data_IF_685793198144
#
_entry.id   IF_685793198144
#
_cell.length_a   1.000
_cell.length_b   1.000
_cell.length_c   1.000
_cell.angle_alpha   90.00
_cell.angle_beta   90.00
_cell.angle_gamma   90.00
#
_symmetry.space_group_name_H-M   'P 1'
#
loop_
_entity.id
_entity.type
_entity.pdbx_description
1 polymer ?
#
# COMPACT_ATOMS: atom_id res chain seq x y z
N UNK A 1 -1.20 93.37 3.24
CA UNK A 1 -2.15 93.00 2.49
C UNK A 1 -1.91 92.08 1.47
N UNK A 2 -2.68 90.98 0.20
CA UNK A 2 -2.13 90.20 -0.60
C UNK A 2 -1.33 89.48 -0.67
N UNK A 3 -1.86 88.22 -0.67
CA UNK A 3 -0.76 87.04 -0.86
C UNK A 3 0.26 86.78 -2.29
N UNK A 4 1.48 85.95 -1.91
CA UNK A 4 2.03 84.99 -2.96
C UNK A 4 2.24 84.78 -4.09
N UNK A 5 3.27 85.43 -5.43
CA UNK A 5 4.27 84.21 -5.08
C UNK A 5 4.26 82.86 -5.30
N UNK A 6 5.00 81.87 -6.32
CA UNK A 6 5.40 82.30 -7.80
C UNK A 6 5.40 80.77 -8.10
N UNK A 7 5.35 80.56 -9.43
CA UNK A 7 5.67 80.31 -10.60
C UNK A 7 6.25 78.90 -10.93
N UNK A 8 6.15 78.24 -11.98
CA UNK A 8 7.47 77.81 -12.62
C UNK A 8 6.90 76.28 -13.34
N UNK A 9 7.19 76.64 -14.71
CA UNK A 9 7.72 75.33 -15.55
C UNK A 9 6.86 74.58 -16.21
N UNK A 10 6.93 73.24 -16.77
CA UNK A 10 7.13 73.58 -18.05
C UNK A 10 7.10 71.94 -18.76
N UNK A 11 7.21 71.91 -19.80
CA UNK A 11 7.74 70.54 -21.14
C UNK A 11 6.75 69.79 -21.53
N UNK A 12 5.92 69.75 -22.69
CA UNK A 12 6.72 68.43 -24.11
C UNK A 12 6.68 67.35 -23.44
N UNK A 13 5.82 66.67 -24.53
CA UNK A 13 6.37 65.22 -25.14
C UNK A 13 5.15 64.64 -25.53
N UNK A 14 4.69 64.22 -26.32
CA UNK A 14 5.34 63.24 -27.48
C UNK A 14 4.72 62.09 -26.97
N UNK A 15 3.92 61.68 -28.17
CA UNK A 15 3.22 60.14 -28.10
C UNK A 15 4.49 59.33 -28.37
N UNK A 16 4.52 58.02 -27.86
CA UNK A 16 5.16 56.25 -28.58
C UNK A 16 4.15 55.83 -28.81
N UNK A 17 3.80 54.91 -29.21
CA UNK A 17 2.58 54.09 -29.45
C UNK A 17 3.73 52.49 -29.35
N UNK A 18 3.13 51.79 -28.30
CA UNK A 18 3.30 50.31 -27.56
C UNK A 18 2.44 49.47 -28.31
N UNK A 19 3.00 49.09 -29.65
CA UNK A 19 2.50 47.29 -30.06
C UNK A 19 1.99 46.36 -29.03
N UNK A 20 0.69 46.09 -28.72
CA UNK A 20 0.29 44.73 -27.85
C UNK A 20 -0.20 43.26 -28.41
N UNK A 21 0.88 42.54 -28.68
CA UNK A 21 0.88 41.90 -29.67
C UNK A 21 -0.44 40.32 -28.57
N UNK A 22 -1.25 40.17 -29.73
CA UNK A 22 -2.38 39.21 -29.70
C UNK A 22 -1.94 37.83 -29.46
N UNK A 23 -1.28 37.51 -28.50
CA UNK A 23 -1.40 36.07 -28.13
C UNK A 23 -2.67 35.40 -27.41
N UNK A 24 -2.89 34.59 -28.53
CA UNK A 24 -4.38 33.64 -28.08
C UNK A 24 -3.74 33.14 -27.24
N UNK A 25 -3.79 32.68 -25.96
CA UNK A 25 -3.53 31.91 -24.97
C UNK A 25 -4.34 30.63 -24.41
N UNK A 26 -3.99 29.87 -25.12
CA UNK A 26 -4.60 28.44 -24.98
C UNK A 26 -5.14 27.96 -23.61
N UNK A 27 -6.23 28.16 -22.64
CA UNK A 27 -6.02 27.67 -21.72
C UNK A 27 -5.19 26.77 -20.93
N UNK A 28 -4.59 27.14 -20.43
CA UNK A 28 -3.40 25.71 -19.55
C UNK A 28 -4.87 25.18 -18.86
N UNK A 29 -5.06 23.84 -18.79
CA UNK A 29 -5.52 22.97 -17.87
C UNK A 29 -4.35 23.16 -16.74
N UNK A 30 -4.70 23.65 -15.68
CA UNK A 30 -3.88 23.56 -14.84
C UNK A 30 -5.12 22.76 -13.85
N UNK A 31 -4.25 21.77 -14.30
CA UNK A 31 -4.85 20.15 -13.25
C UNK A 31 -4.62 20.84 -11.74
N UNK A 32 -6.28 21.26 -11.68
CA UNK A 32 -6.43 21.30 -9.89
C UNK A 32 -5.76 20.32 -8.73
N UNK A 33 -4.06 20.39 -8.67
CA UNK A 33 -3.85 19.69 -7.28
C UNK A 33 -4.91 19.64 -6.91
N UNK A 34 -5.87 18.80 -6.43
CA UNK A 34 -6.67 18.81 -5.26
C UNK A 34 -5.94 18.92 -4.02
N UNK A 35 -5.90 19.79 -2.88
CA UNK A 35 -5.42 19.71 -1.75
C UNK A 35 -5.60 18.35 -1.08
N UNK A 36 -4.25 17.67 -1.23
CA UNK A 36 -3.85 16.04 -0.06
C UNK A 36 -4.37 17.06 1.15
N UNK A 37 -5.47 16.73 1.10
CA UNK A 37 -5.92 16.63 2.98
C UNK A 37 -4.74 16.16 3.96
N UNK A 38 -4.00 16.85 4.30
CA UNK A 38 -2.82 16.92 5.44
C UNK A 38 -3.70 15.95 6.42
N UNK A 39 -3.49 15.05 6.57
CA UNK A 39 -3.95 13.83 7.23
C UNK A 39 -3.18 14.14 8.83
N UNK A 40 -3.82 14.62 10.06
CA UNK A 40 -3.67 15.16 11.30
C UNK A 40 -1.87 14.18 11.98
N UNK A 41 -1.23 14.46 12.23
CA UNK A 41 0.15 13.84 13.22
C UNK A 41 -0.49 13.74 13.60
N UNK A 42 -1.11 12.65 13.93
CA UNK A 42 -2.01 11.57 15.08
C UNK A 42 -0.50 10.99 16.30
N UNK A 43 -0.32 11.04 17.25
CA UNK A 43 0.46 10.32 18.01
C UNK A 43 0.65 8.73 17.56
N UNK A 44 1.42 8.26 16.92
CA UNK A 44 1.22 6.85 16.99
C UNK A 44 2.12 5.93 18.17
N UNK A 45 2.10 4.62 18.34
CA UNK A 45 2.48 3.68 18.90
C UNK A 45 3.13 3.13 17.90
N UNK A 46 4.41 2.21 18.12
CA UNK A 46 4.75 1.44 17.23
C UNK A 46 4.16 -0.04 17.87
N UNK A 47 3.43 -1.30 16.92
CA UNK A 47 2.94 -2.28 17.33
C UNK A 47 3.76 -3.36 16.19
N UNK A 48 4.53 -4.01 17.45
CA UNK A 48 5.67 -5.41 16.87
C UNK A 48 5.13 -6.42 16.92
N UNK A 49 5.18 -7.51 16.21
CA UNK A 49 5.07 -9.14 16.06
C UNK A 49 5.43 -9.83 14.92
N UNK A 50 4.50 -10.91 15.08
CA UNK A 50 5.00 -12.22 14.17
C UNK A 50 3.63 -12.08 13.38
N UNK A 51 3.41 -12.87 12.34
CA UNK A 51 2.28 -13.60 12.06
C UNK A 51 2.74 -14.70 11.52
N UNK A 52 2.29 -15.85 11.96
CA UNK A 52 2.88 -17.33 11.65
C UNK A 52 1.56 -17.96 11.16
N UNK A 53 1.57 -18.38 9.60
CA UNK A 53 0.63 -18.98 8.87
C UNK A 53 0.98 -20.56 8.51
N UNK A 54 0.33 -21.55 9.27
CA UNK A 54 1.23 -22.63 9.06
C UNK A 54 -0.17 -23.73 7.78
N UNK A 55 -0.03 -23.98 6.78
CA UNK A 55 -0.25 -24.49 5.91
C UNK A 55 -0.43 -25.91 5.71
N UNK A 56 -1.18 -26.74 5.87
CA UNK A 56 -1.29 -28.07 5.22
C UNK A 56 -2.05 -27.99 3.85
N UNK A 57 -0.97 -28.79 2.80
CA UNK A 57 -1.92 -28.55 1.43
C UNK A 57 -1.85 -29.79 1.20
N UNK A 58 -3.35 -30.18 0.70
CA UNK A 58 -4.02 -31.44 0.26
C UNK A 58 -3.41 -31.01 -1.69
N UNK A 59 -2.45 -32.16 -2.15
CA UNK A 59 -2.11 -32.30 -3.53
C UNK A 59 -3.35 -33.13 -4.22
N UNK A 60 -4.25 -32.83 -4.93
CA UNK A 60 -4.85 -33.69 -5.42
C UNK A 60 -4.84 -33.86 -7.03
N UNK A 61 -3.60 -33.44 -7.36
CA UNK A 61 -2.97 -33.19 -8.57
C UNK A 61 -1.21 -33.47 -8.84
N UNK A 62 -0.64 -34.52 -9.30
CA UNK A 62 0.87 -34.97 -8.69
C UNK A 62 1.50 -33.78 -9.46
N UNK A 63 2.01 -32.78 -7.79
CA UNK A 63 2.70 -31.60 -7.89
C UNK A 63 4.07 -32.29 -7.66
N UNK A 64 5.40 -31.87 -8.63
CA UNK A 64 6.23 -32.08 -8.56
C UNK A 64 7.39 -31.80 -7.90
N UNK A 65 7.01 -30.11 -7.84
CA UNK A 65 7.88 -29.32 -7.19
C UNK A 65 7.11 -29.14 -5.99
N UNK A 66 8.06 -28.65 -4.57
CA UNK A 66 6.86 -28.07 -3.43
C UNK A 66 6.31 -26.52 -3.45
N UNK A 67 4.96 -26.87 -3.35
CA UNK A 67 4.56 -25.62 -4.04
C UNK A 67 5.06 -24.21 -3.07
N UNK A 68 4.50 -23.52 -3.43
CA UNK A 68 4.80 -22.13 -2.70
C UNK A 68 3.49 -21.31 -1.89
N UNK A 69 3.77 -20.54 -0.79
CA UNK A 69 2.58 -20.12 -0.01
C UNK A 69 2.86 -18.75 -0.28
N UNK A 70 1.93 -17.26 -0.39
CA UNK A 70 2.24 -16.16 -0.10
C UNK A 70 1.15 -15.95 0.36
N UNK A 71 1.35 -14.92 1.36
CA UNK A 71 0.32 -14.32 2.42
C UNK A 71 0.62 -13.08 2.36
N UNK A 72 -0.05 -12.13 2.18
CA UNK A 72 -0.67 -10.33 2.25
C UNK A 72 -1.26 -10.68 3.36
N UNK A 73 -1.24 -9.25 3.74
CA UNK A 73 -1.93 -8.71 5.28
C UNK A 73 -1.70 -7.07 5.21
N UNK A 74 -3.00 -6.66 5.11
CA UNK A 74 -3.19 -5.46 5.40
C UNK A 74 -3.86 -4.98 7.00
N UNK A 75 -3.30 -3.68 7.50
CA UNK A 75 -3.94 -3.34 8.65
C UNK A 75 -4.28 -1.63 7.98
N UNK A 76 -5.50 -0.92 8.58
CA UNK A 76 -5.99 0.51 8.41
C UNK A 76 -5.76 0.97 9.49
N UNK A 77 -4.90 2.24 9.99
CA UNK A 77 -4.96 2.79 11.50
C UNK A 77 -6.29 3.54 11.02
N UNK A 78 -7.02 3.56 12.06
CA UNK A 78 -8.94 3.87 12.34
C UNK A 78 -8.47 5.13 12.30
N UNK A 79 -7.14 5.95 12.92
CA UNK A 79 -7.14 7.06 13.69
C UNK A 79 -6.58 8.19 12.36
N UNK A 80 -5.79 7.37 11.21
CA UNK A 80 -4.98 8.65 10.56
C UNK A 80 -5.82 7.78 9.26
N UNK A 81 -6.17 6.67 8.66
CA UNK A 81 -6.74 6.24 7.83
C UNK A 81 -5.32 5.61 7.05
N UNK A 82 -4.64 5.60 7.45
CA UNK A 82 -3.33 4.70 7.07
C UNK A 82 -3.12 3.74 6.56
N UNK A 83 -2.73 2.94 5.55
CA UNK A 83 -2.62 1.36 5.43
C UNK A 83 -0.93 0.86 5.64
N UNK A 84 -0.78 -0.07 5.95
CA UNK A 84 0.28 -1.01 6.41
C UNK A 84 -0.25 -2.11 5.85
N UNK A 85 0.63 -2.57 4.32
CA UNK A 85 0.89 -3.78 4.40
C UNK A 85 2.30 -4.70 4.66
N UNK A 86 2.07 -6.13 4.67
CA UNK A 86 3.04 -7.08 4.72
C UNK A 86 2.57 -7.65 3.87
N UNK A 87 3.79 -8.43 2.71
CA UNK A 87 3.98 -9.32 2.19
C UNK A 87 4.67 -10.74 2.30
N UNK A 88 4.72 -11.82 2.90
CA UNK A 88 5.81 -13.29 2.70
C UNK A 88 5.21 -14.29 2.09
N UNK A 89 6.71 -15.17 1.33
CA UNK A 89 6.09 -16.03 0.76
C UNK A 89 6.84 -17.16 2.03
N UNK A 90 6.59 -18.49 1.80
CA UNK A 90 7.01 -19.54 2.55
C UNK A 90 7.61 -20.03 0.80
N UNK A 91 7.96 -21.86 1.20
CA UNK A 91 8.41 -22.86 0.34
C UNK A 91 7.85 -24.09 1.22
N UNK A 92 7.02 -25.06 0.42
CA UNK A 92 6.38 -25.87 0.96
C UNK A 92 7.52 -27.03 1.04
N UNK A 93 7.26 -28.07 2.29
CA UNK A 93 7.97 -29.03 1.78
C UNK A 93 7.28 -30.51 1.01
N UNK A 94 8.70 -30.88 0.57
CA UNK A 94 8.56 -31.96 -0.82
C UNK A 94 7.01 -32.67 -0.54
N UNK A 95 6.52 -33.04 -1.65
CA UNK A 95 5.37 -33.96 -1.41
C UNK A 95 5.41 -34.79 -1.18
N UNK A 96 4.86 -35.54 -0.14
CA UNK A 96 4.64 -36.91 0.79
C UNK A 96 3.28 -37.01 0.96
N UNK A 97 2.92 -38.40 0.55
CA UNK A 97 1.34 -38.76 1.16
C UNK A 97 0.65 -37.81 0.56
N UNK A 98 0.84 -37.28 -0.36
CA UNK A 98 -0.58 -36.51 -1.00
C UNK A 98 -0.39 -35.00 -0.16
N UNK A 99 0.39 -35.07 0.58
CA UNK A 99 0.49 -33.29 1.07
C UNK A 99 1.84 -32.93 0.90
N UNK A 100 1.84 -31.51 1.64
CA UNK A 100 2.90 -30.74 1.04
C UNK A 100 2.52 -29.94 2.71
N UNK A 101 3.84 -29.14 3.72
CA UNK A 101 3.51 -28.53 3.94
C UNK A 101 4.28 -27.24 4.41
N UNK A 102 3.51 -25.77 4.88
CA UNK A 102 4.23 -24.90 4.57
C UNK A 102 4.12 -23.46 5.71
N UNK A 103 5.02 -22.88 6.00
CA UNK A 103 5.24 -21.83 7.11
C UNK A 103 5.22 -20.97 6.38
N UNK A 104 4.66 -19.67 6.34
CA UNK A 104 5.24 -18.57 6.38
C UNK A 104 4.95 -17.51 7.89
N UNK A 105 5.87 -16.47 7.73
CA UNK A 105 6.37 -15.88 8.42
C UNK A 105 6.38 -14.41 8.30
N UNK A 106 5.23 -13.42 9.07
CA UNK A 106 5.46 -11.92 8.55
C UNK A 106 6.07 -11.49 9.93
N UNK A 107 7.02 -10.88 9.84
CA UNK A 107 7.23 -9.85 10.83
C UNK A 107 6.86 -8.55 10.53
N UNK A 108 6.38 -7.98 11.39
CA UNK A 108 5.51 -6.40 10.99
C UNK A 108 6.41 -5.36 12.09
N UNK A 109 6.10 -4.48 11.88
CA UNK A 109 6.18 -2.91 12.57
C UNK A 109 5.48 -2.02 12.37
N UNK A 110 4.53 -1.52 13.10
CA UNK A 110 3.43 -0.89 12.50
C UNK A 110 3.16 0.44 13.40
N UNK A 111 3.75 1.73 13.20
CA UNK A 111 3.21 2.67 13.94
C UNK A 111 1.95 3.08 13.76
N UNK A 112 0.67 2.56 14.86
CA UNK A 112 -0.63 2.99 14.97
C UNK A 112 -0.80 3.84 15.66
N UNK A 113 -1.87 4.98 15.43
CA UNK A 113 -2.62 5.78 16.59
C UNK A 113 -4.10 5.26 17.21
N UNK A 114 -4.28 4.13 16.58
CA UNK A 114 -5.46 3.04 17.57
C UNK A 114 -5.58 1.95 17.14
N UNK A 115 -4.26 1.33 17.22
CA UNK A 115 -3.47 -0.31 17.01
C UNK A 115 -4.47 -0.88 18.27
N UNK A 116 -4.54 -0.98 19.51
CA UNK A 116 -5.45 -1.40 20.30
C UNK A 116 -7.09 -2.15 19.50
N UNK A 117 -7.22 -1.14 18.73
CA UNK A 117 -8.82 -1.55 17.87
C UNK A 117 -8.85 -1.52 16.69
N UNK A 118 -7.88 -1.67 15.94
CA UNK A 118 -7.54 -1.97 14.29
C UNK A 118 -7.70 -2.95 14.07
N UNK A 119 -8.48 -3.70 12.99
CA UNK A 119 -8.14 -5.08 12.10
C UNK A 119 -6.90 -5.38 11.42
N UNK A 120 -6.34 -6.46 11.75
CA UNK A 120 -5.71 -7.16 10.79
C UNK A 120 -6.64 -8.18 9.49
N UNK A 121 -6.67 -7.79 8.27
CA UNK A 121 -7.22 -8.58 7.11
C UNK A 121 -6.08 -9.27 6.51
N UNK A 122 -6.45 -9.93 5.26
CA UNK A 122 -5.48 -10.24 4.28
C UNK A 122 -5.79 -11.69 3.73
N UNK A 123 -5.24 -11.86 2.44
CA UNK A 123 -4.96 -13.19 1.41
C UNK A 123 -4.34 -13.98 1.72
N UNK A 124 -4.24 -15.06 1.22
CA UNK A 124 -3.35 -16.33 0.49
C UNK A 124 -3.31 -16.84 -0.40
N UNK A 125 -2.17 -17.59 -1.01
CA UNK A 125 -2.43 -17.82 -2.52
C UNK A 125 -1.23 -18.74 -2.15
N UNK A 126 -1.60 -20.46 -2.46
CA UNK A 126 -1.20 -21.47 -2.51
C UNK A 126 -0.93 -21.70 -4.24
N UNK A 127 0.21 -21.94 -4.60
CA UNK A 127 0.86 -22.37 -6.48
C UNK A 127 1.64 -23.27 -6.23
N UNK A 128 1.55 -24.36 -7.02
CA UNK A 128 1.88 -25.53 -7.42
C UNK A 128 2.62 -25.81 -9.25
N UNK A 129 3.31 -26.77 -9.38
CA UNK A 129 3.33 -26.87 -11.05
C UNK A 129 3.41 -28.64 -11.12
N UNK A 130 2.03 -28.90 -11.78
CA UNK A 130 2.42 -30.46 -11.89
C UNK A 130 3.78 -31.23 -12.68
N UNK A 131 4.37 -30.40 -13.71
CA UNK A 131 5.55 -30.94 -14.07
C UNK A 131 6.62 -29.85 -14.13
N UNK A 132 7.89 -30.16 -14.23
CA UNK A 132 9.03 -28.90 -14.26
C UNK A 132 9.14 -28.74 -15.92
N UNK A 133 8.40 -28.65 -16.67
CA UNK A 133 8.62 -28.28 -17.91
C UNK A 133 7.69 -26.99 -18.37
N UNK A 134 8.41 -26.42 -19.24
CA UNK A 134 8.03 -25.06 -20.21
C UNK A 134 6.46 -26.08 -21.03
N UNK A 135 5.59 -24.90 -20.07
CA UNK A 135 4.03 -25.44 -20.92
C UNK A 135 3.19 -26.05 -19.33
N UNK A 136 3.94 -26.22 -18.22
CA UNK A 136 3.16 -27.20 -17.26
C UNK A 136 1.65 -26.21 -16.92
N UNK A 137 1.23 -27.14 -16.39
CA UNK A 137 -0.31 -26.82 -15.59
C UNK A 137 0.03 -26.22 -14.60
N UNK A 138 -0.41 -25.03 -14.28
CA UNK A 138 -0.48 -24.12 -12.95
C UNK A 138 -1.48 -24.56 -11.96
N UNK A 139 -1.52 -24.27 -10.88
CA UNK A 139 -2.31 -25.34 -9.78
C UNK A 139 -2.41 -23.84 -9.03
N UNK A 140 -3.48 -23.39 -8.83
CA UNK A 140 -3.50 -22.09 -7.37
C UNK A 140 -4.75 -22.66 -7.14
N UNK A 141 -4.23 -21.94 -5.35
CA UNK A 141 -5.55 -21.56 -4.57
C UNK A 141 -5.21 -20.36 -3.80
N UNK A 142 -6.55 -19.96 -3.74
CA UNK A 142 -6.12 -18.79 -2.67
C UNK A 142 -7.79 -18.53 -1.86
N UNK A 143 -7.36 -17.63 -0.87
CA UNK A 143 -8.72 -17.12 0.31
C UNK A 143 -8.37 -15.90 1.04
N UNK A 144 -9.00 -15.67 1.69
CA UNK A 144 -8.95 -14.21 2.70
C UNK A 144 -8.30 -15.77 3.85
N UNK A 145 -7.54 -14.36 4.72
CA UNK A 145 -7.55 -15.30 5.78
C UNK A 145 -8.77 -14.41 7.17
N UNK A 146 -8.47 -15.68 8.32
CA UNK A 146 -9.26 -14.88 9.41
C UNK A 146 -9.00 -13.42 9.59
N UNK A 147 -9.70 -12.65 9.56
CA UNK A 147 -9.46 -10.99 10.47
C UNK A 147 -9.65 -10.68 12.06
N UNK A 148 -8.77 -10.77 12.57
CA UNK A 148 -8.10 -10.46 13.87
C UNK A 148 -7.85 -8.97 14.20
N UNK A 149 -7.99 -8.53 15.61
CA UNK A 149 -7.13 -7.54 16.22
C UNK A 149 -6.07 -7.43 16.02
N UNK A 150 -5.32 -6.15 15.59
CA UNK A 150 -3.77 -6.05 15.78
C UNK A 150 -3.23 -6.89 17.21
N UNK A 151 -2.54 -7.62 17.64
CA UNK A 151 -1.92 -8.18 18.58
C UNK A 151 -1.33 -7.00 19.31
N UNK A 152 -0.78 -7.59 21.01
CA UNK A 152 -0.56 -6.90 22.10
C UNK A 152 1.55 -6.87 21.24
N UNK A 153 2.37 -5.87 21.57
CA UNK A 153 3.68 -5.99 21.19
C UNK A 153 4.29 -7.60 21.36
N UNK A 154 5.19 -7.33 20.80
CA UNK A 154 6.12 -8.62 20.77
C UNK A 154 5.10 -10.04 20.67
N UNK A 155 3.78 -9.88 20.57
CA UNK A 155 3.57 -11.02 20.21
C UNK A 155 3.16 -11.75 19.03
N UNK A 156 3.28 -13.15 18.85
CA UNK A 156 2.97 -14.28 17.53
C UNK A 156 2.01 -14.67 17.47
N UNK A 157 1.31 -14.25 16.57
CA UNK A 157 0.22 -15.10 16.63
C UNK A 157 -0.08 -15.88 15.11
N UNK A 158 -0.35 -17.05 15.17
CA UNK A 158 -0.15 -18.53 14.76
C UNK A 158 -1.90 -18.69 13.90
N UNK A 159 -1.81 -18.80 12.47
CA UNK A 159 -2.87 -19.50 11.79
C UNK A 159 -2.66 -20.54 11.45
N UNK A 160 -3.60 -21.60 11.89
CA UNK A 160 -3.44 -22.77 10.68
C UNK A 160 -4.71 -22.75 9.77
N UNK A 161 -3.97 -23.06 8.45
CA UNK A 161 -4.78 -22.79 7.11
C UNK A 161 -4.62 -24.79 6.82
N UNK A 162 -5.76 -24.95 6.11
CA UNK A 162 -5.80 -26.20 5.23
C UNK A 162 -6.16 -25.34 3.64
N UNK A 163 -5.85 -25.25 2.58
CA UNK A 163 -5.90 -25.39 1.63
C UNK A 163 -5.40 -26.67 0.11
N UNK A 164 -5.77 -26.92 -1.04
CA UNK A 164 -6.03 -28.04 -1.85
C UNK A 164 -5.34 -27.16 -3.41
N UNK A 165 -4.42 -28.41 -3.54
CA UNK A 165 -4.16 -28.39 -5.07
C UNK A 165 -4.27 -29.09 -6.03
#
# INVERSE_FOLDING_TARGET
MKKAICTLAALFTLSLTTFAQNKAQTPRYESAISPKTEVANVAAVTYTGVFVYNFTILLTSPITDPPSCTVSVVTTDAASGRQFEETAIGTASAPSGGYAKCTVKIYYSWALGSGGSDMVTGQYSVLGFTTNTVGTTERTASSNVVSFPVPANGTTTTTAISSRL
#
